data_IF_160199408308
#
_entry.id   IF_160199408308
#
_cell.length_a   1.000
_cell.length_b   1.000
_cell.length_c   1.000
_cell.angle_alpha   90.00
_cell.angle_beta   90.00
_cell.angle_gamma   90.00
#
_symmetry.space_group_name_H-M   'P 1'
#
loop_
_entity.id
_entity.type
_entity.pdbx_description
1 polymer ?
#
# COMPACT_ATOMS: atom_id res chain seq x y z
N UNK A 1 15.20 -15.47 -7.02
CA UNK A 1 14.25 -15.14 -6.12
C UNK A 1 13.42 -14.30 -6.68
N UNK A 2 12.15 -14.25 -6.05
CA UNK A 2 10.97 -13.96 -5.98
C UNK A 2 11.02 -12.40 -5.79
N UNK A 3 11.70 -11.62 -4.51
CA UNK A 3 12.06 -11.18 -4.08
C UNK A 3 13.14 -10.18 -3.64
N UNK A 4 13.43 -9.17 -3.91
CA UNK A 4 14.95 -8.35 -3.79
C UNK A 4 15.47 -8.51 -2.30
N UNK A 5 16.37 -9.09 -2.00
CA UNK A 5 16.80 -9.48 -0.42
C UNK A 5 17.48 -8.86 -0.02
N UNK A 6 18.32 -7.76 -0.83
CA UNK A 6 19.00 -6.68 -0.48
C UNK A 6 19.50 -5.93 -1.59
N UNK A 7 19.77 -4.45 -1.59
CA UNK A 7 20.31 -3.17 -2.22
C UNK A 7 19.22 -2.17 -1.81
N UNK A 8 19.79 -1.45 -1.98
CA UNK A 8 18.39 -0.02 -2.24
C UNK A 8 18.33 0.79 -3.80
N UNK A 9 16.67 0.97 -3.83
CA UNK A 9 16.44 2.09 -4.67
C UNK A 9 15.98 3.22 -4.36
N UNK A 10 16.24 4.13 -5.34
CA UNK A 10 15.91 5.45 -5.67
C UNK A 10 15.37 5.88 -6.65
N UNK A 11 14.01 6.71 -6.69
CA UNK A 11 12.64 6.78 -7.81
C UNK A 11 12.52 8.18 -7.24
N UNK A 12 12.71 9.22 -8.43
CA UNK A 12 11.93 10.52 -8.23
C UNK A 12 11.71 10.40 -9.90
N UNK A 13 10.24 11.04 -9.83
CA UNK A 13 9.42 10.76 -10.79
C UNK A 13 8.88 12.38 -10.91
N UNK A 14 9.08 13.39 -12.30
CA UNK A 14 8.90 14.99 -11.89
C UNK A 14 7.62 14.70 -13.57
N UNK A 15 6.28 15.39 -13.21
CA UNK A 15 5.78 15.45 -14.51
C UNK A 15 4.74 16.64 -14.57
N UNK A 16 4.64 17.52 -14.89
CA UNK A 16 3.86 18.04 -15.83
C UNK A 16 3.34 18.68 -17.07
N UNK A 17 1.99 19.17 -17.26
CA UNK A 17 1.12 19.71 -18.36
C UNK A 17 1.03 20.89 -18.36
N UNK A 18 1.40 21.66 -19.08
CA UNK A 18 1.18 23.25 -19.37
C UNK A 18 -0.15 23.60 -20.06
N UNK A 19 -1.04 24.21 -19.52
CA UNK A 19 -2.28 24.32 -20.02
C UNK A 19 -2.14 25.27 -21.54
N UNK A 20 -2.74 24.47 -22.22
CA UNK A 20 -2.46 24.75 -23.47
C UNK A 20 -3.86 25.24 -24.32
N UNK A 21 -5.01 24.75 -23.85
CA UNK A 21 -5.92 24.99 -24.19
C UNK A 21 -7.34 24.78 -23.24
N UNK A 22 -8.95 25.47 -23.38
CA UNK A 22 -9.85 25.22 -22.30
C UNK A 22 -9.52 23.55 -22.17
N UNK A 23 -9.39 23.00 -22.85
CA UNK A 23 -9.78 21.33 -22.47
C UNK A 23 -8.54 20.79 -21.87
N UNK A 24 -7.04 21.32 -21.53
CA UNK A 24 -6.34 20.95 -20.79
C UNK A 24 -5.90 21.50 -19.53
N UNK A 25 -6.10 20.64 -18.09
CA UNK A 25 -5.77 21.12 -17.03
C UNK A 25 -3.97 21.65 -17.01
N UNK A 26 -3.54 22.43 -15.72
CA UNK A 26 -2.50 22.73 -15.93
C UNK A 26 -1.98 21.98 -14.56
N UNK A 27 -0.84 21.02 -14.59
CA UNK A 27 -0.73 20.30 -13.45
C UNK A 27 0.73 20.01 -13.11
N UNK A 28 1.36 20.00 -12.11
CA UNK A 28 2.78 19.45 -11.94
C UNK A 28 2.48 17.92 -10.64
N UNK A 29 3.08 17.27 -10.92
CA UNK A 29 3.21 16.05 -10.34
C UNK A 29 4.61 15.94 -9.76
N UNK A 30 5.29 15.32 -8.44
CA UNK A 30 6.36 14.65 -7.82
C UNK A 30 5.75 13.74 -7.21
N UNK A 31 6.85 12.71 -7.58
CA UNK A 31 6.81 11.68 -6.69
C UNK A 31 8.39 11.27 -6.15
N UNK A 32 8.34 10.41 -4.87
CA UNK A 32 9.65 9.97 -4.45
C UNK A 32 9.12 8.46 -3.88
N UNK A 33 10.20 7.76 -4.44
CA UNK A 33 10.25 6.11 -4.00
C UNK A 33 11.45 5.89 -3.74
N UNK A 34 11.37 5.36 -2.66
CA UNK A 34 12.52 5.19 -2.16
C UNK A 34 12.41 3.59 -1.44
N UNK A 35 12.94 2.99 -1.61
CA UNK A 35 12.79 1.26 -1.06
C UNK A 35 14.43 0.56 -0.60
N UNK A 36 14.61 -0.07 0.09
CA UNK A 36 15.58 -0.43 1.40
C UNK A 36 15.77 -1.65 1.53
N UNK A 37 16.37 -2.94 1.24
CA UNK A 37 16.12 -4.10 1.06
C UNK A 37 17.88 -4.56 2.33
N UNK A 38 17.38 -5.04 3.52
CA UNK A 38 18.75 -5.49 3.90
C UNK A 38 18.43 -7.25 4.22
N UNK A 39 19.40 -7.99 4.01
CA UNK A 39 19.56 -9.65 4.08
C UNK A 39 19.64 -9.68 5.40
N UNK A 40 19.55 -10.38 6.37
CA UNK A 40 20.03 -11.10 7.73
C UNK A 40 19.89 -12.52 7.61
N UNK A 41 20.91 -13.01 7.59
CA UNK A 41 21.17 -14.90 6.80
C UNK A 41 19.88 -15.56 6.39
N UNK A 42 19.34 -15.46 6.84
CA UNK A 42 18.26 -16.64 6.19
C UNK A 42 17.10 -15.31 6.16
N UNK A 43 16.72 -14.48 7.07
CA UNK A 43 15.70 -13.19 6.64
C UNK A 43 16.20 -12.01 6.03
N UNK A 44 15.15 -11.33 5.47
CA UNK A 44 15.18 -10.38 4.71
C UNK A 44 13.72 -9.22 5.53
N UNK A 45 14.66 -7.64 5.41
CA UNK A 45 13.95 -6.80 5.86
C UNK A 45 13.80 -6.11 4.25
N UNK A 46 12.57 -5.59 4.21
CA UNK A 46 12.08 -4.65 2.81
C UNK A 46 11.74 -3.55 3.98
N UNK A 47 11.79 -2.36 3.33
CA UNK A 47 11.70 -0.88 3.52
C UNK A 47 11.34 -0.10 2.73
N UNK A 48 9.95 0.57 2.12
CA UNK A 48 9.61 1.39 1.26
C UNK A 48 8.95 2.88 1.64
N UNK A 49 9.63 3.78 1.37
CA UNK A 49 8.97 5.01 1.95
C UNK A 49 8.75 5.86 0.49
N UNK A 50 7.45 6.10 0.10
CA UNK A 50 6.90 7.11 -0.72
C UNK A 50 5.73 8.24 -0.40
N UNK A 51 6.37 9.37 -1.52
CA UNK A 51 5.64 10.66 -1.05
C UNK A 51 5.29 11.19 -2.27
N UNK A 52 4.49 12.02 -2.62
CA UNK A 52 4.05 12.60 -3.84
C UNK A 52 3.22 13.73 -3.81
N UNK A 53 3.19 14.35 -4.43
CA UNK A 53 2.28 15.79 -4.64
C UNK A 53 1.95 16.10 -5.91
N UNK A 54 0.57 16.38 -5.78
CA UNK A 54 0.19 17.68 -7.31
C UNK A 54 -0.10 18.49 -6.71
N UNK A 55 -0.32 19.72 -7.85
CA UNK A 55 -0.29 21.25 -7.70
C UNK A 55 -0.59 21.55 -8.98
N UNK A 56 -1.21 22.63 -8.83
CA UNK A 56 -2.00 23.30 -10.14
C UNK A 56 -3.60 23.34 -10.24
N UNK A 57 -4.40 23.76 -11.66
CA UNK A 57 -5.44 23.65 -11.42
C UNK A 57 -6.26 22.31 -11.96
N UNK A 58 -5.69 21.20 -11.41
CA UNK A 58 -5.53 19.74 -11.81
C UNK A 58 -6.72 18.76 -10.84
N UNK A 59 -7.62 18.11 -11.08
CA UNK A 59 -8.00 17.52 -10.47
C UNK A 59 -7.82 16.19 -10.12
N UNK A 60 -6.30 15.64 -11.02
CA UNK A 60 -5.83 14.77 -10.37
C UNK A 60 -5.65 14.90 -9.12
N UNK A 61 -5.39 13.54 -8.34
CA UNK A 61 -5.50 12.86 -6.81
C UNK A 61 -4.48 11.88 -6.95
N UNK A 62 -3.80 11.33 -5.62
CA UNK A 62 -3.43 10.37 -5.30
C UNK A 62 -4.61 9.84 -4.58
N UNK A 63 -4.50 8.54 -5.41
CA UNK A 63 -5.42 7.38 -4.38
C UNK A 63 -4.59 6.27 -3.75
N UNK A 64 -5.03 6.37 -2.34
CA UNK A 64 -3.88 5.29 -1.35
C UNK A 64 -5.00 4.43 -0.68
N UNK A 65 -4.49 3.18 -0.65
CA UNK A 65 -5.26 1.61 -0.18
C UNK A 65 -4.48 0.84 -0.25
N UNK A 66 -5.37 -0.11 -0.23
CA UNK A 66 -4.59 -1.87 -0.53
C UNK A 66 -4.36 -1.97 -1.63
N UNK A 67 -3.91 -3.56 -1.94
CA UNK A 67 -3.44 -4.65 -3.24
C UNK A 67 -4.62 -4.48 -3.68
N UNK A 68 -4.16 -4.71 -4.85
CA UNK A 68 -6.20 -5.83 -5.52
C UNK A 68 -5.47 -7.03 -5.22
N UNK A 69 -6.86 -7.71 -4.88
CA UNK A 69 -7.36 -9.00 -4.07
C UNK A 69 -8.17 -9.72 -5.06
N UNK A 70 -7.75 -11.52 -5.35
CA UNK A 70 -8.40 -12.28 -6.20
C UNK A 70 -10.06 -12.73 -5.02
N UNK A 71 -9.30 -12.89 -3.35
CA UNK A 71 -10.60 -12.70 -2.68
C UNK A 71 -10.42 -12.43 -1.36
N UNK A 72 -11.26 -12.38 -0.50
CA UNK A 72 -10.91 -11.88 0.86
C UNK A 72 -11.82 -12.36 1.53
N UNK A 73 -11.85 -12.84 3.09
CA UNK A 73 -12.74 -12.93 4.08
C UNK A 73 -13.92 -11.75 4.11
N UNK A 74 -13.86 -10.25 3.75
CA UNK A 74 -14.77 -9.38 3.84
C UNK A 74 -15.44 -9.16 2.75
N UNK A 75 -17.01 -8.97 3.13
CA UNK A 75 -18.06 -8.35 1.11
C UNK A 75 -17.15 -7.28 1.13
N UNK A 76 -16.40 -6.62 0.71
CA UNK A 76 -15.62 -5.26 0.43
C UNK A 76 -15.57 -4.86 -0.85
N UNK A 77 -16.05 -3.36 -1.67
CA UNK A 77 -15.56 -3.80 -2.96
C UNK A 77 -13.99 -3.81 -2.66
N UNK A 78 -13.53 -4.19 -3.87
CA UNK A 78 -12.00 -4.24 -4.33
C UNK A 78 -11.45 -3.04 -4.55
N UNK A 79 -12.34 -2.17 -5.17
CA UNK A 79 -12.04 -0.89 -5.60
C UNK A 79 -12.96 0.36 -5.12
N UNK A 80 -12.21 1.45 -4.74
CA UNK A 80 -13.61 2.48 -4.33
C UNK A 80 -13.77 3.08 -5.80
N UNK A 81 -14.75 3.00 -6.78
CA UNK A 81 -14.94 3.42 -7.95
C UNK A 81 -15.59 4.59 -7.79
N UNK A 82 -15.25 5.71 -8.36
CA UNK A 82 -15.36 7.12 -9.03
C UNK A 82 -15.16 6.66 -10.15
N UNK A 83 -16.42 6.37 -11.36
CA UNK A 83 -15.77 6.41 -12.76
C UNK A 83 -15.44 7.95 -13.55
N UNK A 84 -15.52 8.46 -12.87
CA UNK A 84 -15.13 10.12 -13.71
C UNK A 84 -13.59 10.50 -12.91
N UNK A 85 -13.45 10.13 -11.82
CA UNK A 85 -12.14 10.26 -10.82
C UNK A 85 -11.38 9.23 -11.32
N UNK A 86 -11.71 8.19 -12.13
CA UNK A 86 -10.62 7.35 -12.52
C UNK A 86 -9.45 7.86 -13.20
N UNK A 87 -9.93 8.31 -14.20
CA UNK A 87 -8.92 8.72 -15.18
C UNK A 87 -7.78 9.86 -14.65
N UNK A 88 -8.17 10.58 -13.54
CA UNK A 88 -7.34 11.47 -12.92
C UNK A 88 -6.76 11.00 -11.73
N UNK A 89 -6.93 9.63 -11.22
CA UNK A 89 -6.10 9.33 -10.63
C UNK A 89 -4.42 8.25 -10.70
N UNK A 90 -3.57 8.70 -9.22
CA UNK A 90 -2.56 7.57 -9.47
C UNK A 90 -3.00 6.69 -8.56
N UNK A 91 -2.73 5.81 -8.06
CA UNK A 91 -2.90 4.46 -7.04
C UNK A 91 -1.33 4.38 -6.82
N UNK A 92 -1.80 4.49 -5.19
CA UNK A 92 -0.56 4.15 -4.20
C UNK A 92 -0.73 3.11 -3.18
N UNK A 93 0.66 2.02 -3.70
CA UNK A 93 -0.22 0.75 -2.79
C UNK A 93 0.96 0.42 -2.15
N UNK A 94 1.61 -1.18 -1.72
CA UNK A 94 0.03 -1.50 -0.64
C UNK A 94 -0.20 -0.71 0.58
N UNK A 95 -1.62 -0.82 1.32
CA UNK A 95 -2.12 -0.76 2.39
C UNK A 95 -2.75 -1.51 3.16
N UNK A 96 -2.32 -2.44 3.53
CA UNK A 96 -3.15 -4.29 3.25
C UNK A 96 -3.95 -4.08 3.95
N UNK A 97 -5.72 -4.60 3.72
CA UNK A 97 -6.63 -4.53 4.51
C UNK A 97 -7.44 -3.63 4.55
N UNK A 98 -6.91 -2.64 3.40
CA UNK A 98 -7.87 -1.60 2.84
C UNK A 98 -8.65 -1.63 1.28
N UNK A 99 -9.80 -1.30 1.27
CA UNK A 99 -9.95 -1.21 -0.43
C UNK A 99 -8.74 -0.36 -1.27
N UNK A 100 -8.77 -0.66 -2.38
CA UNK A 100 -7.60 -0.14 -3.57
C UNK A 100 -8.56 1.42 -2.94
N UNK A 101 -7.59 2.41 -3.33
CA UNK A 101 -7.72 3.91 -4.06
C UNK A 101 -8.63 4.10 -2.53
N UNK A 102 -9.32 3.79 -1.25
CA UNK A 102 -9.81 4.08 -0.26
C UNK A 102 -10.00 5.59 0.37
N UNK A 103 -8.29 5.83 0.05
CA UNK A 103 -8.31 7.13 0.81
C UNK A 103 -7.89 7.61 -0.44
N UNK A 104 -8.03 8.99 -0.37
CA UNK A 104 -7.53 10.34 -1.53
C UNK A 104 -7.44 11.66 -1.23
N UNK A 105 -6.44 12.48 -2.07
CA UNK A 105 -6.03 13.76 -1.94
C UNK A 105 -4.82 14.50 -2.62
N UNK A 106 -4.42 15.13 -2.52
CA UNK A 106 -3.49 16.06 -3.71
C UNK A 106 -1.66 15.59 -3.04
N UNK A 107 -2.03 15.29 -2.07
CA UNK A 107 -1.07 14.73 -1.38
C UNK A 107 -0.44 14.09 -0.80
N UNK A 108 0.45 12.65 -0.65
CA UNK A 108 0.27 11.44 -0.51
C UNK A 108 1.60 11.06 0.48
N UNK A 109 1.69 10.07 1.63
CA UNK A 109 2.92 9.64 1.93
C UNK A 109 2.57 8.16 2.54
N UNK A 110 3.14 7.49 2.47
CA UNK A 110 3.59 5.74 2.74
C UNK A 110 4.67 5.67 3.26
N UNK A 111 4.48 4.54 3.70
CA UNK A 111 5.83 3.57 4.49
C UNK A 111 5.59 2.28 4.87
N UNK A 112 5.97 1.42 4.09
CA UNK A 112 5.89 -0.10 4.16
C UNK A 112 7.02 -0.48 4.85
N UNK A 113 7.05 -1.41 5.80
CA UNK A 113 7.97 -2.07 6.23
C UNK A 113 7.14 -3.85 6.64
N UNK A 114 8.54 -4.46 5.74
CA UNK A 114 8.36 -6.03 5.65
C UNK A 114 9.47 -7.02 6.18
N UNK A 115 8.89 -7.86 7.22
CA UNK A 115 10.44 -8.95 7.58
C UNK A 115 9.74 -9.79 7.15
N UNK A 116 10.81 -10.57 6.20
CA UNK A 116 10.54 -12.12 5.41
C UNK A 116 11.21 -12.70 5.92
N UNK A 117 10.55 -14.45 5.79
CA UNK A 117 11.16 -15.07 7.05
C UNK A 117 11.01 -16.72 5.54
N UNK A 118 11.86 -17.58 5.70
CA UNK A 118 12.16 -18.60 5.02
C UNK A 118 11.56 -19.89 5.72
N UNK A 119 10.00 -19.44 6.14
CA UNK A 119 9.05 -20.14 7.24
C UNK A 119 9.71 -21.68 7.57
N UNK A 120 9.04 -22.46 6.18
CA UNK A 120 9.13 -24.05 6.01
C UNK A 120 10.19 -24.64 5.91
N UNK A 121 11.26 -23.99 4.80
CA UNK A 121 12.96 -24.21 4.60
C UNK A 121 13.74 -24.56 6.11
N UNK A 122 13.36 -24.29 6.69
CA UNK A 122 13.87 -24.50 8.69
C UNK A 122 12.79 -25.46 9.22
N UNK A 123 12.13 -25.79 9.44
CA UNK A 123 11.08 -26.86 9.49
C UNK A 123 11.27 -28.14 9.08
N UNK A 124 10.91 -28.11 7.54
CA UNK A 124 10.76 -29.17 6.71
C UNK A 124 11.59 -29.31 6.15
N UNK A 125 12.68 -29.43 5.70
CA UNK A 125 14.31 -29.02 4.59
C UNK A 125 13.90 -30.52 3.60
N UNK A 126 13.35 -31.22 3.97
CA UNK A 126 12.55 -32.70 2.97
C UNK A 126 11.79 -32.93 2.20
N UNK A 127 10.95 -31.38 2.18
CA UNK A 127 9.66 -31.26 1.35
C UNK A 127 10.13 -29.76 0.34
N UNK A 128 10.80 -29.98 -0.58
CA UNK A 128 11.67 -28.80 -1.08
C UNK A 128 10.51 -27.94 -2.07
N UNK A 129 9.50 -28.55 -1.98
CA UNK A 129 8.31 -27.53 -2.73
C UNK A 129 7.55 -26.60 -2.09
N UNK A 130 7.05 -27.25 -0.41
CA UNK A 130 7.45 -26.25 0.51
C UNK A 130 8.17 -25.31 0.92
N UNK A 131 9.62 -25.58 0.60
CA UNK A 131 10.65 -24.43 0.91
C UNK A 131 10.70 -23.20 -0.06
N UNK A 132 9.52 -23.18 -0.84
CA UNK A 132 9.07 -21.92 -1.66
C UNK A 132 8.24 -21.09 -0.91
N UNK A 133 8.18 -21.28 0.17
CA UNK A 133 6.67 -20.65 1.09
C UNK A 133 7.56 -19.72 2.00
N UNK A 134 7.43 -18.82 1.97
CA UNK A 134 8.05 -17.43 2.87
C UNK A 134 6.68 -17.00 4.00
N UNK A 135 7.11 -16.79 5.15
CA UNK A 135 6.19 -15.88 5.82
C UNK A 135 7.02 -14.46 6.00
N UNK A 136 5.87 -13.62 5.90
CA UNK A 136 5.89 -12.00 5.62
C UNK A 136 5.19 -11.63 7.20
N UNK A 137 5.85 -10.86 7.82
CA UNK A 137 4.86 -9.81 8.90
C UNK A 137 5.54 -8.72 8.16
N UNK A 138 4.17 -7.86 8.56
CA UNK A 138 3.93 -6.65 7.68
C UNK A 138 3.70 -5.07 8.44
N UNK A 139 3.71 -4.16 8.75
CA UNK A 139 3.38 -2.82 8.72
C UNK A 139 3.31 -1.91 7.88
N UNK A 140 1.87 -1.03 7.58
CA UNK A 140 2.05 -0.20 6.36
C UNK A 140 1.37 1.08 7.01
N UNK A 141 1.74 2.02 6.93
CA UNK A 141 1.18 3.12 7.45
C UNK A 141 1.18 4.46 6.43
N UNK A 142 0.12 5.07 6.21
CA UNK A 142 0.39 5.73 4.86
C UNK A 142 -1.11 7.11 5.40
N UNK A 143 -0.58 8.34 4.66
CA UNK A 143 -2.08 9.45 4.90
C UNK A 143 -1.82 10.40 3.49
N UNK A 144 -3.17 10.39 3.26
CA UNK A 144 -3.24 11.82 2.17
C UNK A 144 -3.87 12.74 2.18
N UNK A 145 -3.77 13.95 2.03
CA UNK A 145 -4.40 15.14 2.32
C UNK A 145 -4.55 16.60 0.86
N UNK A 146 -5.29 17.31 0.86
CA UNK A 146 -5.30 18.56 -0.12
C UNK A 146 -4.53 19.57 0.60
N UNK A 147 -5.20 20.79 1.73
CA UNK A 147 -4.59 21.85 2.14
C UNK A 147 -3.60 21.46 3.44
N UNK A 148 -3.32 20.50 4.43
CA UNK A 148 -2.51 20.53 5.43
C UNK A 148 -2.88 18.79 6.05
N UNK A 149 -1.46 18.52 6.63
CA UNK A 149 -1.61 16.85 6.83
C UNK A 149 -2.23 16.87 7.97
N UNK A 150 -3.32 15.67 8.11
CA UNK A 150 -4.12 15.28 9.34
C UNK A 150 -3.28 15.19 10.54
N UNK A 151 -3.58 15.81 11.65
CA UNK A 151 -3.32 15.60 12.76
C UNK A 151 -3.14 14.36 13.31
N UNK A 152 -1.69 13.65 13.88
CA UNK A 152 -1.73 12.45 14.05
C UNK A 152 -2.42 11.79 15.41
N UNK A 153 -2.74 13.16 16.15
CA UNK A 153 -3.39 12.68 17.74
C UNK A 153 -4.60 13.24 17.55
N UNK A 154 -5.15 13.09 16.60
CA UNK A 154 -6.50 13.36 16.22
C UNK A 154 -7.38 12.29 16.03
N UNK A 155 -8.52 12.35 16.45
CA UNK A 155 -9.20 10.31 16.59
C UNK A 155 -10.11 10.46 14.97
N UNK A 156 -10.34 11.97 14.65
CA UNK A 156 -10.88 12.09 13.55
C UNK A 156 -10.11 11.87 12.44
N UNK A 157 -8.55 11.91 12.16
CA UNK A 157 -8.02 11.89 11.24
C UNK A 157 -7.89 9.96 11.08
N UNK A 158 -8.27 9.44 11.44
CA UNK A 158 -8.10 7.95 11.66
C UNK A 158 -9.91 7.24 11.42
N UNK A 159 -10.29 8.11 11.02
CA UNK A 159 -12.21 7.30 11.11
C UNK A 159 -11.97 7.98 9.70
N UNK A 160 -12.41 6.63 8.91
CA UNK A 160 -12.86 7.13 7.63
C UNK A 160 -14.08 6.34 7.68
N UNK A 161 -14.78 7.52 6.75
CA UNK A 161 -16.35 7.47 6.36
C UNK A 161 -16.40 6.98 5.23
N UNK A 162 -17.29 5.97 4.64
CA UNK A 162 -16.87 5.50 3.64
C UNK A 162 -18.37 6.27 2.59
N UNK A 163 -19.06 7.17 2.81
CA UNK A 163 -19.95 7.64 2.06
C UNK A 163 -19.56 8.48 1.12
N UNK A 164 -18.78 8.35 0.18
CA UNK A 164 -18.10 9.42 -1.08
C UNK A 164 -17.50 10.25 -1.05
N UNK A 165 -17.29 10.29 -0.03
CA UNK A 165 -16.70 12.18 0.54
C UNK A 165 -14.83 11.80 0.30
N UNK A 166 -14.34 12.57 0.60
CA UNK A 166 -12.98 12.79 0.19
C UNK A 166 -12.27 12.71 1.72
N UNK A 167 -11.57 10.99 1.47
CA UNK A 167 -11.39 10.42 2.87
C UNK A 167 -10.00 10.75 3.40
N UNK A 168 -9.53 11.62 3.29
CA UNK A 168 -8.36 12.74 4.14
C UNK A 168 -7.96 11.81 5.67
N UNK A 169 -6.90 11.73 5.79
CA UNK A 169 -6.53 10.88 7.18
C UNK A 169 -5.25 10.14 6.99
N UNK A 170 -4.87 9.20 8.12
CA UNK A 170 -4.15 8.34 8.63
C UNK A 170 -4.42 6.90 8.62
N UNK A 171 -3.79 5.99 7.96
CA UNK A 171 -4.35 4.28 7.52
C UNK A 171 -3.32 3.74 8.17
N UNK A 172 -2.97 3.15 9.42
CA UNK A 172 -1.97 1.92 10.13
C UNK A 172 -2.65 0.49 10.33
N UNK A 173 -1.99 -0.43 9.13
CA UNK A 173 -2.17 -1.53 8.90
C UNK A 173 -1.22 -2.29 9.35
N UNK A 174 -1.19 -3.53 10.07
CA UNK A 174 -0.28 -4.95 10.00
C UNK A 174 -0.59 -5.46 9.97
N UNK A 175 0.30 -6.81 9.72
CA UNK A 175 -0.60 -8.34 9.62
C UNK A 175 0.79 -9.07 9.39
N UNK A 176 0.43 -10.57 8.63
CA UNK A 176 0.85 -11.47 8.69
C UNK A 176 0.51 -12.32 7.37
N UNK A 177 1.18 -12.85 6.82
CA UNK A 177 0.47 -14.27 6.23
C UNK A 177 1.65 -14.84 4.82
N UNK A 178 1.96 -16.15 4.36
CA UNK A 178 2.09 -16.74 3.85
C UNK A 178 2.62 -16.27 1.96
N UNK A 179 3.80 -15.86 1.93
CA UNK A 179 3.97 -16.02 0.07
C UNK A 179 4.83 -17.59 -0.32
N UNK A 180 3.54 -17.58 -1.66
CA UNK A 180 3.82 -18.89 -2.16
C UNK A 180 3.98 -18.55 -3.84
N UNK A 181 4.76 -19.52 -4.44
CA UNK A 181 4.63 -20.02 -6.12
C UNK A 181 3.49 -20.85 -6.07
N UNK A 182 2.16 -20.94 -6.83
CA UNK A 182 1.50 -21.89 -7.44
C UNK A 182 1.01 -21.35 -9.25
N UNK A 183 1.24 -22.84 -9.88
CA UNK A 183 1.09 -22.54 -11.26
C UNK A 183 1.96 -21.49 -11.50
N UNK A 184 3.22 -21.31 -10.96
CA UNK A 184 3.92 -20.39 -11.78
C UNK A 184 4.37 -19.05 -11.57
N UNK A 185 2.81 -18.56 -10.62
CA UNK A 185 2.55 -17.23 -10.23
C UNK A 185 3.08 -17.11 -8.76
N UNK A 186 2.96 -16.18 -8.19
CA UNK A 186 3.47 -15.61 -7.14
C UNK A 186 1.91 -15.16 -6.61
N UNK A 187 1.75 -16.03 -5.10
CA UNK A 187 0.53 -15.76 -4.62
C UNK A 187 0.78 -15.14 -3.19
N UNK A 188 0.00 -14.50 -2.77
CA UNK A 188 -0.04 -14.22 -1.43
C UNK A 188 -1.09 -13.63 -0.49
N UNK A 189 -1.14 -14.29 1.03
CA UNK A 189 -2.44 -14.43 1.53
C UNK A 189 -1.73 -13.43 2.61
N UNK A 190 -3.01 -12.45 3.14
CA UNK A 190 -2.37 -11.85 4.33
C UNK A 190 -3.60 -11.61 5.07
N UNK A 191 -3.47 -12.01 6.60
CA UNK A 191 -4.21 -11.88 7.80
C UNK A 191 -4.09 -10.16 7.85
N UNK A 192 -5.05 -9.53 8.24
CA UNK A 192 -4.76 -8.01 8.44
C UNK A 192 -5.09 -7.42 9.48
N UNK A 193 -4.89 -7.16 10.17
CA UNK A 193 -5.67 -5.71 11.42
C UNK A 193 -4.91 -4.20 10.89
N UNK A 194 -6.32 -3.48 11.47
CA UNK A 194 -5.91 -1.80 11.61
C UNK A 194 -5.72 -1.57 12.88
N UNK A 195 -4.92 -0.44 13.19
CA UNK A 195 -4.51 -0.01 13.87
C UNK A 195 -4.92 1.38 14.14
N UNK A 196 -5.63 1.55 15.71
CA UNK A 196 -5.98 3.39 15.95
C UNK A 196 -4.87 3.99 17.15
N UNK A 197 -3.69 4.37 16.64
CA UNK A 197 -3.28 5.10 18.24
C UNK A 197 -3.87 5.50 19.32
N UNK A 198 -4.59 6.72 18.72
CA UNK A 198 -5.60 7.38 19.76
C UNK A 198 -6.16 6.84 20.73
N UNK A 199 -6.89 5.60 19.93
CA UNK A 199 -7.67 5.32 21.00
C UNK A 199 -7.16 3.48 21.59
N UNK A 200 -5.71 3.25 21.16
CA UNK A 200 -5.39 2.09 21.42
C UNK A 200 -5.90 0.86 20.76
N UNK A 201 -6.62 1.19 20.12
CA UNK A 201 -7.64 -0.11 19.52
C UNK A 201 -7.29 -0.62 18.05
N UNK A 202 -7.46 -2.37 18.27
CA UNK A 202 -7.11 -3.01 17.11
C UNK A 202 -7.86 -3.28 16.32
N UNK A 203 -8.79 -3.64 14.96
CA UNK A 203 -9.45 -3.72 14.62
C UNK A 203 -8.89 -4.80 13.43
N UNK A 204 -9.57 -6.34 13.40
CA UNK A 204 -9.46 -7.44 12.34
C UNK A 204 -10.20 -7.22 11.01
N UNK A 205 -9.25 -7.00 9.99
CA UNK A 205 -9.84 -6.35 8.87
C UNK A 205 -9.88 -7.56 7.45
N UNK A 206 -9.76 -8.69 8.26
CA UNK A 206 -9.94 -10.04 7.56
C UNK A 206 -8.21 -10.67 6.99
N UNK A 207 -8.62 -11.50 6.20
CA UNK A 207 -8.13 -12.12 5.43
C UNK A 207 -7.96 -11.95 3.23
N UNK A 208 -6.92 -11.57 3.13
CA UNK A 208 -7.18 -10.82 1.63
C UNK A 208 -5.77 -11.84 0.82
N UNK A 209 -6.18 -12.97 -0.38
CA UNK A 209 -5.59 -13.79 -0.90
C UNK A 209 -5.48 -12.71 -2.69
N UNK A 210 -4.12 -12.34 -2.70
CA UNK A 210 -3.76 -11.83 -4.21
C UNK A 210 -2.89 -12.56 -4.71
N UNK A 211 -2.72 -12.21 -6.00
CA UNK A 211 -1.77 -12.63 -7.22
C UNK A 211 -0.92 -11.33 -7.72
N UNK A 212 0.82 -11.47 -7.39
CA UNK A 212 1.36 -10.52 -7.85
C UNK A 212 2.89 -10.84 -6.93
N UNK A 213 3.72 -9.69 -7.03
CA UNK A 213 4.99 -9.61 -6.17
C UNK A 213 4.26 -7.96 -5.25
N UNK A 214 4.62 -8.21 -3.94
CA UNK A 214 4.80 -6.85 -3.38
C UNK A 214 5.95 -6.13 -3.51
N UNK A 215 5.90 -4.55 -3.25
CA UNK A 215 7.27 -3.95 -3.60
C UNK A 215 8.21 -4.09 -3.95
#
# INVERSE_FOLDING_TARGET
>A
GLHPIDGSRFYTKYRFSPKHSDFNYDFHCLTLDFRKYNRFQISSLGMRFFAGKFWGDSPYKFKLGGAPWIASSENRPQYNYDSEEHYFSEYVYPIRGKSLGSMWGSNVLLMNLEYRLPMLLYYLPTIQWLGQINGVFFTDLGTVWNESIPDFNDSASWNHSTNGESVEGWAWTYGFGPRFVFLGMPWQLDYTWQYYPVTGKNQYNGWFLSMGLDF
#
